data_IF_565763007819
#
_entry.id   IF_565763007819
#
_cell.length_a   1.000
_cell.length_b   1.000
_cell.length_c   1.000
_cell.angle_alpha   90.00
_cell.angle_beta   90.00
_cell.angle_gamma   90.00
#
_symmetry.space_group_name_H-M   'P 1'
#
loop_
_entity.id
_entity.type
_entity.pdbx_description
1 polymer ?
#
# COMPACT_ATOMS: atom_id res chain seq x y z
N UNK A 1 41.60 90.35 49.01
CA UNK A 1 41.58 89.09 48.40
C UNK A 1 40.13 89.01 48.13
N UNK A 2 39.99 87.65 47.33
CA UNK A 2 38.26 87.79 46.69
C UNK A 2 38.54 86.03 46.84
N UNK A 3 37.16 86.06 47.51
CA UNK A 3 36.54 84.50 48.18
C UNK A 3 35.73 84.24 46.61
N UNK A 4 36.12 83.18 46.10
CA UNK A 4 35.63 82.36 45.03
C UNK A 4 34.17 81.72 45.73
N UNK A 5 33.19 81.65 45.48
CA UNK A 5 31.86 80.89 45.91
C UNK A 5 31.86 79.56 45.00
N UNK A 6 31.62 78.23 45.26
CA UNK A 6 31.66 77.20 44.88
C UNK A 6 30.38 76.84 44.41
N UNK A 7 29.59 76.61 43.04
CA UNK A 7 28.33 76.50 43.41
C UNK A 7 28.38 75.09 43.07
N UNK A 8 28.22 74.29 43.90
CA UNK A 8 27.87 72.33 43.73
C UNK A 8 27.01 72.12 42.67
N UNK A 9 26.88 71.12 42.08
CA UNK A 9 25.41 70.90 40.90
C UNK A 9 24.39 70.15 41.32
N UNK A 10 23.50 69.78 40.81
CA UNK A 10 22.33 69.56 41.34
C UNK A 10 22.17 68.15 41.15
N UNK A 11 21.84 67.48 42.29
CA UNK A 11 21.78 65.93 42.54
C UNK A 11 20.32 66.02 41.95
N UNK A 12 20.47 64.75 40.86
CA UNK A 12 19.26 63.92 40.20
C UNK A 12 18.78 63.13 41.67
N UNK A 13 17.37 63.14 41.67
CA UNK A 13 17.24 62.41 42.98
C UNK A 13 16.81 61.02 42.30
N UNK A 14 17.35 59.56 42.71
CA UNK A 14 17.31 58.47 42.72
C UNK A 14 15.91 58.53 42.78
N UNK A 15 15.14 57.57 41.89
CA UNK A 15 13.49 57.47 42.02
C UNK A 15 13.18 55.86 42.48
N UNK A 16 13.03 55.97 43.81
CA UNK A 16 12.92 54.29 44.48
C UNK A 16 12.18 53.51 43.72
N UNK A 17 12.72 52.32 43.49
CA UNK A 17 12.19 51.27 43.17
C UNK A 17 11.11 50.94 44.08
N UNK A 18 9.51 51.11 43.46
CA UNK A 18 8.32 50.76 43.83
C UNK A 18 7.82 49.42 44.15
N UNK A 19 7.61 48.86 45.04
CA UNK A 19 6.75 47.41 45.26
C UNK A 19 6.05 47.27 43.83
N UNK A 20 5.43 47.81 43.40
CA UNK A 20 4.71 47.80 42.92
C UNK A 20 4.93 47.44 41.40
N UNK A 21 6.29 48.32 40.73
CA UNK A 21 7.11 48.20 39.84
C UNK A 21 7.51 46.75 39.84
N UNK A 22 7.70 46.30 40.79
CA UNK A 22 8.48 45.08 40.77
C UNK A 22 7.34 43.97 40.85
N UNK A 23 6.43 44.24 41.25
CA UNK A 23 5.38 43.30 41.06
C UNK A 23 4.42 43.34 39.51
N UNK A 24 4.56 44.38 39.24
CA UNK A 24 4.22 44.44 37.69
C UNK A 24 5.10 44.20 36.77
N UNK A 25 6.05 44.05 36.45
CA UNK A 25 7.28 43.18 36.17
C UNK A 25 7.71 41.62 36.35
N UNK A 26 7.15 41.37 37.56
CA UNK A 26 6.89 39.93 37.78
C UNK A 26 5.55 39.21 37.07
N UNK A 27 4.80 40.51 36.96
CA UNK A 27 3.27 39.69 36.58
C UNK A 27 3.52 39.44 35.31
N UNK A 28 3.82 40.86 33.91
CA UNK A 28 4.49 40.77 32.92
C UNK A 28 5.39 39.59 32.74
N UNK A 29 6.57 39.27 33.23
CA UNK A 29 7.48 38.06 32.95
C UNK A 29 6.79 36.78 33.05
N UNK A 30 5.65 36.47 33.87
CA UNK A 30 5.37 35.29 34.36
C UNK A 30 4.04 34.60 33.53
N UNK A 31 3.26 36.35 32.61
CA UNK A 31 2.47 36.11 31.52
C UNK A 31 3.25 35.38 30.14
N UNK A 32 4.59 36.45 30.46
CA UNK A 32 5.08 36.39 28.47
C UNK A 32 6.21 34.77 29.40
N UNK A 33 6.46 34.47 29.90
CA UNK A 33 6.94 32.82 30.84
C UNK A 33 6.08 31.74 30.04
N UNK A 34 4.61 31.98 30.74
CA UNK A 34 3.22 30.83 30.38
C UNK A 34 3.21 30.99 28.40
N UNK A 35 3.26 32.08 28.24
CA UNK A 35 3.14 32.29 26.85
C UNK A 35 4.67 31.77 25.70
N UNK A 36 5.50 31.94 26.08
CA UNK A 36 6.33 31.18 25.60
C UNK A 36 6.57 29.39 25.86
N UNK A 37 6.33 28.78 26.82
CA UNK A 37 6.05 27.68 27.17
C UNK A 37 4.78 27.10 26.46
N UNK A 38 3.70 27.38 26.51
CA UNK A 38 2.55 27.10 25.58
C UNK A 38 3.22 27.39 23.74
N UNK A 39 3.79 28.08 23.30
CA UNK A 39 3.98 28.24 21.96
C UNK A 39 5.14 27.53 21.54
N UNK A 40 5.75 26.55 22.47
CA UNK A 40 6.85 25.80 22.38
C UNK A 40 5.86 24.43 22.63
N UNK A 41 4.99 24.21 23.17
CA UNK A 41 4.31 22.87 23.24
C UNK A 41 3.51 22.71 21.68
N UNK A 42 3.03 23.84 21.17
CA UNK A 42 1.96 23.91 20.10
C UNK A 42 3.05 23.74 19.30
N UNK A 43 4.34 24.04 18.80
CA UNK A 43 5.41 23.76 17.72
C UNK A 43 5.54 22.49 17.88
N UNK A 44 6.21 21.83 19.08
CA UNK A 44 6.34 20.21 19.49
C UNK A 44 5.55 19.58 18.62
N UNK A 45 4.00 19.51 19.28
CA UNK A 45 2.99 18.69 18.62
C UNK A 45 2.84 18.55 17.15
N UNK A 46 2.98 19.78 16.52
CA UNK A 46 2.63 20.24 15.63
C UNK A 46 3.97 19.36 14.34
N UNK A 47 4.88 19.51 14.76
CA UNK A 47 5.93 18.90 14.75
C UNK A 47 5.86 17.07 14.68
N UNK A 48 5.30 16.85 15.45
CA UNK A 48 5.31 15.61 15.85
C UNK A 48 4.00 14.58 15.27
N UNK A 49 2.28 15.67 14.81
CA UNK A 49 2.27 15.38 13.93
C UNK A 49 2.08 15.18 12.22
N UNK A 50 2.97 16.44 11.87
CA UNK A 50 3.78 16.06 10.17
C UNK A 50 4.70 15.11 10.32
N UNK A 51 5.48 14.56 11.45
CA UNK A 51 6.62 13.80 11.42
C UNK A 51 5.57 12.14 11.31
N UNK A 52 4.65 11.91 12.05
CA UNK A 52 3.76 10.59 11.97
C UNK A 52 3.23 10.44 10.63
N UNK A 53 2.66 11.79 9.69
CA UNK A 53 1.72 11.82 8.76
C UNK A 53 3.17 11.16 7.75
N UNK A 54 4.27 11.96 7.83
CA UNK A 54 5.75 11.77 6.99
C UNK A 54 5.75 10.63 6.50
N UNK A 55 5.97 9.65 7.37
CA UNK A 55 5.84 8.46 7.54
C UNK A 55 5.53 7.55 7.49
N UNK A 56 3.78 8.17 7.45
CA UNK A 56 2.82 6.94 7.22
C UNK A 56 2.85 6.93 5.22
N UNK A 57 2.76 7.99 4.71
CA UNK A 57 3.08 7.88 3.34
C UNK A 57 4.58 7.47 2.94
N UNK A 58 5.39 7.58 3.57
CA UNK A 58 6.92 6.45 3.04
C UNK A 58 6.42 5.31 3.00
N UNK A 59 6.14 4.64 4.61
CA UNK A 59 5.22 3.51 4.33
C UNK A 59 4.90 2.94 3.43
N UNK A 60 3.14 3.87 2.98
CA UNK A 60 2.80 3.40 1.87
C UNK A 60 3.63 3.68 0.74
N UNK A 61 4.02 4.45 0.07
CA UNK A 61 5.47 4.47 -1.05
C UNK A 61 6.07 3.49 -1.03
N UNK A 62 6.71 2.46 -0.40
CA UNK A 62 7.65 1.93 -0.05
C UNK A 62 6.65 0.39 -0.44
N UNK A 63 5.63 0.18 0.17
CA UNK A 63 4.74 -0.43 -0.05
C UNK A 63 4.55 -0.93 -1.39
N UNK A 64 3.93 0.06 -2.22
CA UNK A 64 3.46 0.67 -3.16
C UNK A 64 4.52 0.17 -4.40
N UNK A 65 6.09 0.46 -4.14
CA UNK A 65 7.00 0.64 -4.71
C UNK A 65 7.07 -0.81 -4.54
N UNK A 66 7.20 -1.60 -3.73
CA UNK A 66 7.64 -3.28 -3.51
C UNK A 66 6.80 -3.72 -4.70
N UNK A 67 5.71 -3.46 -4.12
CA UNK A 67 4.36 -4.01 -5.31
C UNK A 67 4.83 -4.35 -6.91
N UNK A 68 5.08 -2.93 -7.17
CA UNK A 68 5.36 -2.62 -8.81
C UNK A 68 5.81 -3.62 -9.09
N UNK A 69 7.79 -3.23 -7.96
CA UNK A 69 9.05 -3.76 -8.50
C UNK A 69 8.77 -5.60 -8.27
N UNK A 70 7.59 -6.00 -8.00
CA UNK A 70 7.29 -7.75 -8.35
C UNK A 70 6.85 -7.97 -9.12
N UNK A 71 5.89 -7.10 -9.87
CA UNK A 71 4.71 -7.14 -11.23
C UNK A 71 6.30 -6.90 -12.52
N UNK A 72 6.93 -5.79 -12.15
CA UNK A 72 8.18 -5.93 -12.79
C UNK A 72 9.29 -6.72 -13.83
N UNK A 73 8.96 -7.59 -12.80
CA UNK A 73 9.91 -8.90 -12.58
C UNK A 73 8.97 -9.96 -13.42
N UNK A 74 7.76 -9.93 -12.90
CA UNK A 74 7.23 -11.11 -13.54
C UNK A 74 7.76 -11.96 -14.53
N UNK A 75 7.35 -13.58 -14.72
CA UNK A 75 8.00 -14.17 -15.52
C UNK A 75 7.44 -15.81 -15.26
N UNK A 76 7.06 -16.07 -16.06
CA UNK A 76 6.41 -17.52 -16.71
C UNK A 76 6.81 -18.56 -16.41
N UNK A 77 6.42 -19.25 -15.79
CA UNK A 77 7.38 -20.53 -15.36
C UNK A 77 6.76 -21.58 -16.20
N UNK A 78 7.22 -23.08 -16.47
CA UNK A 78 6.22 -24.45 -16.39
C UNK A 78 5.79 -24.65 -15.04
N UNK A 79 4.48 -25.13 -15.15
CA UNK A 79 3.59 -25.85 -13.78
C UNK A 79 3.60 -24.49 -12.73
N UNK A 80 3.98 -23.43 -12.94
CA UNK A 80 2.79 -22.88 -12.02
C UNK A 80 2.80 -21.27 -12.12
N UNK A 81 1.57 -20.99 -12.24
CA UNK A 81 0.85 -19.79 -12.65
C UNK A 81 1.56 -18.73 -12.36
N UNK A 82 2.23 -17.50 -13.81
CA UNK A 82 2.75 -16.58 -13.44
C UNK A 82 2.23 -15.57 -12.38
N UNK A 83 1.05 -15.72 -12.74
CA UNK A 83 0.05 -14.28 -11.93
C UNK A 83 -0.86 -14.67 -11.35
N UNK A 84 -1.34 -15.30 -10.08
CA UNK A 84 -3.25 -15.48 -9.98
C UNK A 84 -3.46 -14.40 -8.81
N UNK A 85 -4.59 -14.48 -8.48
CA UNK A 85 -5.18 -13.77 -7.50
C UNK A 85 -6.66 -15.03 -6.95
N UNK A 86 -7.18 -15.10 -5.77
CA UNK A 86 -7.68 -16.16 -5.17
C UNK A 86 -8.90 -15.28 -4.57
N UNK A 87 -8.42 -13.91 -4.14
CA UNK A 87 -9.47 -13.07 -3.11
C UNK A 87 -8.86 -12.95 -1.95
N UNK A 88 -8.19 -13.84 -1.27
CA UNK A 88 -7.60 -13.70 -0.16
C UNK A 88 -5.68 -13.59 -0.53
N UNK A 89 -5.54 -13.96 -1.38
CA UNK A 89 -3.61 -13.76 -1.84
C UNK A 89 -3.48 -14.07 -3.17
N UNK A 90 -2.31 -13.02 -3.73
CA UNK A 90 -1.79 -12.38 -4.99
C UNK A 90 -0.55 -13.18 -5.36
N UNK A 91 -0.68 -14.17 -5.61
CA UNK A 91 0.61 -15.17 -5.82
C UNK A 91 1.36 -14.40 -7.45
N UNK A 92 2.74 -14.79 -7.39
CA UNK A 92 3.55 -14.46 -9.08
C UNK A 92 4.56 -14.84 -8.69
N UNK A 93 4.88 -15.46 -9.50
CA UNK A 93 6.56 -15.72 -10.21
C UNK A 93 7.06 -14.80 -10.58
N UNK A 94 8.35 -14.46 -10.00
CA UNK A 94 9.44 -13.70 -10.35
C UNK A 94 10.74 -13.84 -10.58
N UNK A 95 11.73 -12.97 -11.71
CA UNK A 95 12.55 -12.96 -11.75
C UNK A 95 13.25 -12.67 -10.37
N UNK A 96 14.65 -13.51 -10.08
CA UNK A 96 15.91 -12.74 -8.94
C UNK A 96 16.83 -13.14 -9.37
N UNK A 97 18.23 -12.65 -8.27
CA UNK A 97 19.64 -12.85 -9.48
C UNK A 97 20.05 -14.41 -9.00
N UNK A 98 19.29 -15.38 -8.61
CA UNK A 98 19.76 -16.69 -8.15
C UNK A 98 18.65 -17.47 -8.66
N UNK A 99 17.64 -17.39 -9.59
CA UNK A 99 16.73 -17.77 -9.91
C UNK A 99 15.36 -17.58 -9.84
N UNK A 100 14.08 -18.35 -9.84
CA UNK A 100 12.52 -17.92 -9.62
C UNK A 100 12.48 -17.44 -8.39
N UNK A 101 11.26 -17.06 -7.59
CA UNK A 101 11.18 -16.49 -6.57
C UNK A 101 9.55 -16.90 -6.70
N UNK A 102 8.70 -17.28 -5.84
CA UNK A 102 7.71 -16.68 -5.73
C UNK A 102 6.86 -16.08 -4.55
N UNK A 103 6.29 -14.78 -4.87
CA UNK A 103 5.94 -13.88 -4.01
C UNK A 103 4.43 -13.70 -3.63
N UNK A 104 4.30 -13.36 -2.30
CA UNK A 104 2.56 -13.65 -1.93
C UNK A 104 2.61 -12.57 -1.82
N UNK A 105 1.42 -11.91 -1.98
CA UNK A 105 0.63 -10.79 -1.07
C UNK A 105 -0.68 -11.27 -0.69
N UNK A 106 -0.94 -10.47 0.19
CA UNK A 106 -2.15 -11.45 1.15
C UNK A 106 -2.56 -10.33 2.30
N UNK A 107 -3.60 -10.42 2.79
CA UNK A 107 -4.50 -9.68 3.83
C UNK A 107 -5.23 -10.23 4.83
N UNK A 108 -4.46 -10.16 6.62
CA UNK A 108 -4.60 -10.68 7.40
C UNK A 108 -4.80 -9.96 8.09
N UNK A 109 -6.39 -9.74 8.82
CA UNK A 109 -6.87 -8.95 9.53
C UNK A 109 -7.14 -7.38 8.47
N UNK A 110 -6.15 -6.37 9.09
CA UNK A 110 -5.68 -5.19 8.88
C UNK A 110 -4.83 -4.73 8.03
N UNK A 111 -3.99 -5.63 8.19
CA UNK A 111 -2.58 -5.89 7.40
C UNK A 111 -2.48 -6.39 6.20
N UNK A 112 -1.74 -5.87 5.37
CA UNK A 112 -1.63 -6.05 4.25
C UNK A 112 0.36 -6.98 4.58
N UNK A 113 0.46 -8.12 4.18
CA UNK A 113 1.49 -9.18 4.31
C UNK A 113 1.93 -9.44 2.58
N UNK A 114 3.43 -9.56 2.72
CA UNK A 114 4.49 -10.02 1.83
C UNK A 114 5.51 -10.69 2.21
N UNK A 115 5.19 -12.19 1.57
CA UNK A 115 6.11 -13.48 1.74
C UNK A 115 6.65 -13.51 0.47
N UNK A 116 7.82 -13.87 0.40
CA UNK A 116 8.65 -14.32 -0.64
C UNK A 116 9.48 -15.91 -0.66
N UNK A 117 9.35 -16.77 -1.28
CA UNK A 117 9.78 -18.04 -1.35
C UNK A 117 11.70 -17.86 -1.25
N UNK A 118 12.54 -18.19 -0.79
CA UNK A 118 13.88 -18.95 -1.46
C UNK A 118 14.06 -18.81 -3.05
N UNK A 119 15.50 -18.34 -3.54
CA UNK A 119 15.19 -18.22 -5.10
C UNK A 119 15.72 -19.51 -5.22
N UNK A 120 14.70 -20.18 -6.44
CA UNK A 120 15.23 -22.24 -6.95
C UNK A 120 15.05 -21.76 -8.45
N UNK A 121 16.48 -22.49 -8.87
CA UNK A 121 16.34 -22.75 -10.24
C UNK A 121 15.24 -23.94 -10.67
N UNK A 122 14.70 -24.12 -9.68
CA UNK A 122 14.20 -25.96 -10.20
C UNK A 122 12.54 -25.56 -10.07
N UNK A 123 11.90 -26.33 -11.24
CA UNK A 123 10.47 -26.18 -11.41
C UNK A 123 9.64 -26.81 -10.48
N UNK A 124 10.44 -28.09 -9.91
CA UNK A 124 9.66 -29.16 -8.80
C UNK A 124 9.99 -28.28 -7.25
N UNK A 125 10.79 -27.66 -6.92
CA UNK A 125 10.88 -26.69 -5.82
C UNK A 125 9.84 -25.34 -5.83
N UNK A 126 10.00 -24.70 -7.26
CA UNK A 126 8.91 -23.41 -7.05
C UNK A 126 7.25 -24.52 -7.35
N UNK A 127 7.00 -25.20 -7.54
CA UNK A 127 5.84 -25.64 -7.01
C UNK A 127 5.16 -26.54 -5.95
N UNK A 128 6.38 -27.18 -5.18
CA UNK A 128 6.24 -26.94 -4.01
C UNK A 128 6.08 -25.91 -3.05
N UNK A 129 6.76 -24.61 -3.52
CA UNK A 129 6.48 -23.40 -2.37
C UNK A 129 4.68 -23.00 -3.04
N UNK A 130 4.68 -23.49 -4.09
CA UNK A 130 3.29 -22.41 -4.77
C UNK A 130 2.15 -23.68 -3.80
N UNK A 131 2.18 -24.70 -4.29
CA UNK A 131 1.46 -25.41 -2.81
C UNK A 131 1.35 -25.56 -1.33
N UNK A 132 2.64 -24.92 -1.03
CA UNK A 132 2.92 -24.24 0.76
C UNK A 132 2.07 -22.85 0.49
N UNK A 133 2.42 -22.21 -0.53
CA UNK A 133 1.85 -20.94 -0.21
C UNK A 133 0.05 -21.11 -0.60
N UNK A 134 -0.63 -22.17 -0.63
CA UNK A 134 -1.96 -22.17 -0.50
C UNK A 134 -2.84 -22.32 1.21
N UNK A 135 -1.58 -22.24 2.04
CA UNK A 135 -1.71 -22.22 3.51
C UNK A 135 -0.97 -21.27 3.87
N UNK A 136 -1.82 -19.93 4.17
CA UNK A 136 -1.32 -18.95 5.59
C UNK A 136 -0.22 -19.38 6.41
N UNK A 137 -0.55 -20.51 7.13
CA UNK A 137 0.21 -21.20 8.06
C UNK A 137 1.59 -21.46 7.84
N UNK A 138 1.63 -21.92 6.19
CA UNK A 138 2.97 -22.45 6.04
C UNK A 138 3.54 -21.37 5.78
N UNK A 139 3.93 -20.41 5.34
CA UNK A 139 4.45 -18.97 5.16
C UNK A 139 4.80 -17.90 5.80
N UNK A 140 3.31 -17.68 7.17
CA UNK A 140 3.32 -16.54 8.20
C UNK A 140 4.65 -16.36 8.55
N UNK A 141 5.54 -17.53 9.17
CA UNK A 141 7.02 -17.41 9.32
C UNK A 141 7.71 -16.34 9.04
N UNK A 142 7.74 -16.56 7.60
CA UNK A 142 8.71 -15.34 7.07
C UNK A 142 7.64 -14.46 6.26
N UNK A 143 6.78 -13.94 6.29
CA UNK A 143 5.70 -12.80 6.01
C UNK A 143 6.11 -11.61 7.01
N UNK A 144 6.48 -10.82 5.37
CA UNK A 144 6.66 -9.47 6.27
C UNK A 144 5.20 -8.61 6.54
N UNK A 145 5.30 -7.77 7.16
CA UNK A 145 3.84 -7.03 7.53
C UNK A 145 4.61 -5.49 6.45
N UNK A 146 3.81 -5.13 5.88
CA UNK A 146 4.08 -4.21 4.55
C UNK A 146 3.18 -2.81 4.78
N UNK A 147 2.08 -3.04 5.61
CA UNK A 147 0.77 -1.68 5.35
C UNK A 147 0.06 -2.23 6.23
N UNK A 148 -0.39 -1.05 7.15
CA UNK A 148 -1.30 -1.66 8.16
C UNK A 148 -2.69 -0.93 7.97
N UNK A 149 -3.89 -0.98 8.86
CA UNK A 149 -4.95 -0.04 9.06
C UNK A 149 -5.91 -0.26 7.46
N UNK A 150 -5.43 -1.37 6.49
CA UNK A 150 -6.14 -1.44 5.46
C UNK A 150 -7.65 -1.70 5.79
N UNK A 151 -8.69 -1.16 5.59
CA UNK A 151 -10.31 -1.98 5.66
C UNK A 151 -10.54 -3.04 4.37
N UNK A 152 -9.55 -2.88 3.14
CA UNK A 152 -10.38 -3.19 1.73
C UNK A 152 -8.75 -3.38 1.06
N UNK A 153 -9.12 -4.66 0.55
CA UNK A 153 -7.37 -4.56 -0.63
C UNK A 153 -8.01 -5.82 -1.81
N UNK A 154 -8.21 -4.80 -3.03
CA UNK A 154 -8.83 -5.74 -4.30
C UNK A 154 -7.87 -5.51 -5.10
N UNK A 155 -8.01 -6.09 -6.14
CA UNK A 155 -7.35 -6.68 -7.55
C UNK A 155 -8.26 -6.78 -8.59
N UNK A 156 -7.38 -6.15 -9.53
CA UNK A 156 -8.68 -6.06 -10.66
C UNK A 156 -7.29 -6.18 -12.06
N UNK A 157 -7.40 -6.90 -13.36
CA UNK A 157 -6.69 -7.42 -14.36
C UNK A 157 -7.76 -6.53 -15.72
N UNK A 158 -6.21 -6.22 -16.08
CA UNK A 158 -6.64 -5.80 -17.93
C UNK A 158 -6.00 -6.37 -18.47
N UNK A 159 -7.53 -7.30 -18.99
CA UNK A 159 -7.31 -8.80 -20.24
C UNK A 159 -7.39 -7.94 -21.44
N UNK A 160 -6.68 -8.63 -22.35
CA UNK A 160 -6.98 -8.15 -23.78
C UNK A 160 -8.32 -8.71 -24.71
N UNK A 161 -9.11 -8.23 -25.40
CA UNK A 161 -10.11 -8.02 -26.15
C UNK A 161 -11.26 -7.16 -25.17
N UNK A 162 -11.48 -7.33 -24.06
CA UNK A 162 -12.23 -6.67 -23.14
C UNK A 162 -12.46 -5.68 -22.94
N UNK A 163 -11.68 -4.52 -23.27
CA UNK A 163 -11.16 -3.21 -22.92
C UNK A 163 -11.99 -2.50 -21.54
N UNK A 164 -11.45 -3.40 -20.54
CA UNK A 164 -11.83 -2.73 -19.62
C UNK A 164 -11.23 -3.49 -18.43
N UNK A 165 -11.77 -2.85 -17.11
CA UNK A 165 -11.26 -3.77 -15.67
C UNK A 165 -12.27 -4.30 -14.90
N UNK A 166 -11.54 -5.57 -14.83
CA UNK A 166 -12.59 -6.77 -14.76
C UNK A 166 -11.99 -7.18 -12.85
N UNK A 167 -12.54 -7.75 -12.27
CA UNK A 167 -12.05 -8.34 -10.91
C UNK A 167 -11.20 -9.55 -11.38
N UNK A 168 -10.09 -9.92 -10.65
CA UNK A 168 -9.06 -10.74 -11.07
C UNK A 168 -9.39 -12.05 -10.76
N UNK A 169 -10.38 -12.26 -10.01
CA UNK A 169 -11.34 -13.43 -9.92
C UNK A 169 -12.45 -13.74 -11.21
N UNK A 170 -12.95 -12.54 -11.21
CA UNK A 170 -14.12 -12.77 -12.65
C UNK A 170 -13.23 -13.49 -13.79
N UNK A 171 -14.58 -14.52 -14.00
CA UNK A 171 -14.08 -15.24 -14.97
C UNK A 171 -14.90 -14.20 -16.66
N UNK A 172 -14.89 -12.86 -16.60
CA UNK A 172 -15.63 -12.06 -17.31
C UNK A 172 -14.80 -11.90 -18.40
N UNK A 173 -15.38 -12.98 -19.83
CA UNK A 173 -14.86 -13.61 -20.30
C UNK A 173 -15.61 -15.13 -21.08
N UNK A 174 -16.09 -15.17 -20.28
CA UNK A 174 -17.72 -16.06 -20.68
C UNK A 174 -18.76 -15.63 -21.43
N UNK A 175 -18.09 -15.17 -22.59
CA UNK A 175 -19.28 -15.09 -23.98
C UNK A 175 -18.47 -13.73 -25.09
N UNK A 176 -18.09 -14.22 -26.01
CA UNK A 176 -18.67 -13.53 -27.25
C UNK A 176 -18.24 -14.63 -28.48
N UNK A 177 -18.80 -16.16 -28.13
CA UNK A 177 -19.48 -16.76 -28.96
C UNK A 177 -20.71 -15.51 -29.75
N UNK A 178 -20.37 -15.10 -30.75
CA UNK A 178 -21.44 -14.12 -31.21
C UNK A 178 -22.70 -15.27 -31.03
N UNK A 179 -23.90 -14.79 -30.92
CA UNK A 179 -24.68 -15.51 -30.99
C UNK A 179 -25.41 -14.88 -33.07
N UNK A 180 -25.07 -16.58 -33.29
CA UNK A 180 -25.81 -16.71 -34.34
C UNK A 180 -26.94 -17.05 -34.60
N UNK A 181 -27.79 -15.64 -35.88
CA UNK A 181 -28.77 -15.40 -35.62
C UNK A 181 -29.42 -16.98 -35.92
N UNK A 182 -30.76 -17.50 -35.61
CA UNK A 182 -31.35 -18.68 -35.44
C UNK A 182 -31.24 -19.21 -36.90
N UNK A 183 -30.74 -20.73 -37.30
CA UNK A 183 -31.59 -21.47 -37.85
C UNK A 183 -32.73 -22.30 -37.27
N UNK A 184 -33.94 -22.23 -37.95
CA UNK A 184 -35.38 -23.28 -37.04
C UNK A 184 -34.38 -24.26 -36.39
N UNK A 185 -35.06 -25.54 -35.15
CA UNK A 185 -35.42 -26.63 -34.70
C UNK A 185 -36.24 -27.40 -35.78
N UNK A 186 -35.19 -28.83 -36.06
CA UNK A 186 -36.14 -29.89 -35.85
C UNK A 186 -36.10 -30.75 -34.86
N UNK A 187 -36.84 -31.41 -34.23
CA UNK A 187 -37.29 -32.09 -33.01
C UNK A 187 -36.91 -33.27 -33.51
N UNK A 188 -35.56 -33.93 -32.47
CA UNK A 188 -35.93 -35.46 -32.38
C UNK A 188 -34.54 -35.81 -31.60
N UNK A 189 -34.53 -36.54 -30.71
CA UNK A 189 -33.25 -37.59 -29.92
C UNK A 189 -32.71 -36.72 -28.53
N UNK A 190 -33.73 -38.09 -27.30
CA UNK A 190 -33.72 -38.15 -25.71
C UNK A 190 -32.44 -38.63 -25.92
N UNK A 191 -31.44 -37.60 -25.45
CA UNK A 191 -30.07 -37.96 -24.77
C UNK A 191 -29.77 -37.61 -23.29
N UNK A 192 -30.04 -38.03 -22.51
CA UNK A 192 -29.32 -38.05 -20.65
C UNK A 192 -28.04 -37.87 -20.88
N UNK A 193 -27.30 -36.83 -20.88
CA UNK A 193 -26.05 -36.01 -20.82
C UNK A 193 -25.51 -34.93 -20.09
N UNK A 194 -24.92 -35.36 -18.16
CA UNK A 194 -24.65 -34.60 -18.01
C UNK A 194 -23.46 -33.97 -18.38
N UNK A 195 -23.19 -32.73 -18.57
CA UNK A 195 -21.82 -32.02 -19.04
C UNK A 195 -20.87 -32.36 -17.95
N UNK A 196 -19.98 -32.64 -17.59
CA UNK A 196 -18.38 -32.26 -16.98
C UNK A 196 -18.71 -30.48 -17.33
N UNK A 197 -18.07 -30.61 -15.97
CA UNK A 197 -17.71 -29.02 -15.78
C UNK A 197 -16.31 -29.08 -16.65
N UNK A 198 -16.53 -28.25 -17.51
CA UNK A 198 -15.24 -27.87 -18.73
C UNK A 198 -14.36 -27.37 -17.57
N UNK A 199 -13.52 -27.82 -16.80
CA UNK A 199 -12.41 -27.22 -16.08
C UNK A 199 -10.92 -27.53 -16.91
N UNK A 200 -11.12 -27.79 -18.12
CA UNK A 200 -9.99 -27.60 -18.85
C UNK A 200 -9.64 -25.94 -19.33
N UNK A 201 -11.28 -25.25 -19.36
CA UNK A 201 -10.93 -23.58 -19.97
C UNK A 201 -10.24 -23.14 -18.28
N UNK A 202 -10.72 -22.93 -17.75
CA UNK A 202 -10.10 -22.55 -16.47
C UNK A 202 -8.66 -22.67 -16.00
N UNK A 203 -7.88 -23.61 -16.77
CA UNK A 203 -6.44 -23.32 -16.89
C UNK A 203 -6.03 -23.07 -17.45
N UNK A 204 -6.25 -22.87 -19.32
CA UNK A 204 -5.74 -22.19 -19.94
C UNK A 204 -5.70 -20.72 -19.50
N UNK A 205 -6.99 -20.42 -19.04
CA UNK A 205 -7.01 -18.93 -19.11
C UNK A 205 -6.17 -18.42 -17.93
N UNK A 206 -5.91 -19.26 -16.56
CA UNK A 206 -5.25 -18.65 -16.07
C UNK A 206 -3.55 -18.47 -16.29
N UNK A 207 -3.18 -19.09 -17.45
CA UNK A 207 -1.89 -18.80 -18.07
C UNK A 207 -2.00 -17.58 -18.85
N UNK A 208 -2.83 -17.12 -19.59
CA UNK A 208 -2.75 -16.05 -19.90
C UNK A 208 -2.60 -14.36 -18.94
N UNK A 209 -1.55 -14.19 -19.08
CA UNK A 209 -1.08 -13.08 -18.19
C UNK A 209 -1.65 -12.19 -18.96
N UNK A 210 -2.44 -10.72 -17.96
CA UNK A 210 -3.06 -9.78 -18.15
C UNK A 210 -2.28 -9.10 -18.59
N UNK A 211 -2.86 -7.26 -19.21
CA UNK A 211 -1.72 -6.49 -19.65
C UNK A 211 -1.77 -5.29 -18.39
N UNK A 212 -2.59 -5.63 -18.32
CA UNK A 212 -2.57 -4.79 -16.78
C UNK A 212 -2.80 -5.03 -15.30
N UNK A 213 -2.40 -4.40 -14.10
CA UNK A 213 -3.05 -5.14 -12.97
C UNK A 213 -3.49 -3.57 -12.09
N UNK A 214 -4.34 -3.69 -11.74
CA UNK A 214 -5.09 -2.72 -10.60
C UNK A 214 -4.73 -3.35 -9.34
N UNK A 215 -4.52 -2.10 -8.22
CA UNK A 215 -4.29 -2.57 -7.11
C UNK A 215 -5.50 -1.42 -6.34
N UNK A 216 -6.19 -1.68 -5.86
CA UNK A 216 -6.98 -0.97 -5.05
C UNK A 216 -7.44 -1.31 -2.94
N UNK A 217 -6.47 -0.17 -2.60
CA UNK A 217 -6.67 -0.32 -1.24
C UNK A 217 -7.38 0.35 -0.38
N UNK A 218 -8.19 0.65 0.57
CA UNK A 218 -8.87 1.21 1.38
C UNK A 218 -8.13 1.52 2.61
N UNK A 219 -7.66 2.73 2.59
CA UNK A 219 -6.54 3.39 4.10
C UNK A 219 -7.56 4.59 4.86
N UNK A 220 -7.41 4.78 6.23
CA UNK A 220 -8.19 5.98 6.96
C UNK A 220 -8.63 7.13 6.44
N UNK A 221 -7.07 7.26 5.60
CA UNK A 221 -6.76 8.58 4.88
C UNK A 221 -7.84 8.47 3.21
N UNK A 222 -8.74 7.20 2.67
CA UNK A 222 -9.09 7.36 1.89
C UNK A 222 -8.63 6.04 0.81
N UNK A 223 -9.38 6.40 -0.37
CA UNK A 223 -9.32 5.42 -1.42
C UNK A 223 -7.74 5.15 -2.03
N UNK A 224 -6.94 4.23 -2.08
CA UNK A 224 -5.73 4.51 -3.27
C UNK A 224 -6.00 3.38 -4.43
N UNK A 225 -5.88 4.00 -5.95
CA UNK A 225 -5.95 3.34 -7.05
C UNK A 225 -4.45 3.52 -7.41
N UNK A 226 -3.70 2.27 -7.92
CA UNK A 226 -2.79 1.93 -8.47
C UNK A 226 -2.86 1.13 -9.69
N UNK A 227 -2.46 1.30 -10.80
CA UNK A 227 -2.44 0.66 -12.38
C UNK A 227 -1.36 0.69 -12.32
N UNK A 228 -0.84 -0.71 -12.87
CA UNK A 228 0.71 -1.24 -13.34
C UNK A 228 0.48 -1.71 -15.11
N UNK A 229 1.00 -1.43 -15.85
CA UNK A 229 0.80 -2.20 -17.29
C UNK A 229 2.01 -2.86 -16.80
N UNK A 230 1.61 -4.29 -17.73
CA UNK A 230 2.86 -5.67 -17.52
C UNK A 230 3.11 -5.59 -19.12
N UNK A 231 4.31 -5.80 -19.18
CA UNK A 231 5.00 -5.86 -20.47
C UNK A 231 5.29 -7.22 -20.91
N UNK A 232 4.24 -7.37 -21.44
CA UNK A 232 4.05 -8.77 -22.12
C UNK A 232 5.36 -8.68 -23.23
N UNK A 233 6.17 -9.63 -23.09
CA UNK A 233 6.62 -10.24 -24.56
C UNK A 233 5.74 -10.83 -25.28
N UNK A 234 5.52 -10.15 -26.10
CA UNK A 234 4.79 -10.62 -27.40
C UNK A 234 5.24 -12.12 -27.97
#
# INVERSE_FOLDING_TARGET
>A
MPSRVHTAPPRHPLRGFTLVEVLVALFIMAVLAMMAWRGIDALVRSRDGAQGNAQQILLLSTTVNQWEQDLAQLQRTPGVPALKFDGAALRLTRRAKDGMVLVVWTMQGDTLYRWASPATSRVAELQEWWMRSQQWSGIREGALPMLSQLSEWQVYYYRQGDNTWSNAQSSAGRSNAAPVAGAPSTPGGSGDGSTPPDTTSDEEDADQLPQGVRLVLRLPAGPLTRDVLLSGDH
#
